data_IF_698847726399
#
_entry.id   IF_698847726399
#
_cell.length_a   1.000
_cell.length_b   1.000
_cell.length_c   1.000
_cell.angle_alpha   90.00
_cell.angle_beta   90.00
_cell.angle_gamma   90.00
#
_symmetry.space_group_name_H-M   'P 1'
#
loop_
_entity.id
_entity.type
_entity.pdbx_description
1 polymer ?
#
# COMPACT_ATOMS: atom_id res chain seq x y z
N UNK A 1 17.47 -15.82 -20.49
CA UNK A 1 17.44 -15.20 -18.93
C UNK A 1 15.68 -15.93 -19.12
N UNK A 2 15.93 -16.33 -18.44
CA UNK A 2 13.96 -17.27 -18.27
C UNK A 2 13.48 -15.67 -17.52
N UNK A 3 12.08 -15.38 -18.16
CA UNK A 3 11.64 -14.84 -17.87
C UNK A 3 10.61 -15.43 -15.93
N UNK A 4 10.86 -16.31 -15.87
CA UNK A 4 10.71 -16.76 -14.70
C UNK A 4 12.25 -16.36 -13.25
N UNK A 5 12.88 -16.05 -13.80
CA UNK A 5 13.73 -15.25 -12.23
C UNK A 5 13.30 -14.32 -12.25
N UNK A 6 12.92 -13.05 -13.02
CA UNK A 6 12.07 -11.88 -12.68
C UNK A 6 12.40 -11.27 -11.15
N UNK A 7 11.89 -12.15 -10.83
CA UNK A 7 11.53 -11.86 -9.03
C UNK A 7 12.01 -12.46 -7.82
N UNK A 8 13.45 -12.75 -7.76
CA UNK A 8 14.05 -13.25 -7.21
C UNK A 8 15.12 -11.97 -6.38
N UNK A 9 14.50 -10.78 -5.90
CA UNK A 9 15.50 -9.70 -5.22
C UNK A 9 15.60 -9.85 -3.86
N UNK A 10 16.79 -9.96 -2.86
CA UNK A 10 16.89 -9.82 -1.74
C UNK A 10 16.16 -8.80 -0.68
N UNK A 11 14.80 -9.72 -0.07
CA UNK A 11 14.02 -8.62 0.99
C UNK A 11 14.88 -8.23 1.94
N UNK A 12 15.18 -7.18 2.92
CA UNK A 12 15.02 -7.40 3.83
C UNK A 12 14.46 -7.65 4.71
N UNK A 13 14.53 -8.56 5.93
CA UNK A 13 13.45 -8.97 6.96
C UNK A 13 13.41 -7.89 7.71
N UNK A 14 14.24 -7.15 7.88
CA UNK A 14 14.35 -6.14 9.16
C UNK A 14 14.25 -4.74 8.60
N UNK A 15 13.74 -3.50 9.37
CA UNK A 15 12.96 -3.63 10.47
C UNK A 15 11.55 -3.72 10.64
N UNK A 16 11.63 -4.22 11.63
CA UNK A 16 9.90 -4.16 11.96
C UNK A 16 8.89 -3.03 12.09
N UNK A 17 7.45 -2.55 11.73
CA UNK A 17 7.30 -1.58 11.93
C UNK A 17 7.15 -0.91 13.29
N UNK A 18 6.91 -2.16 14.55
CA UNK A 18 7.00 -1.38 16.08
C UNK A 18 8.57 -0.41 16.08
N UNK A 19 9.57 -1.07 15.40
CA UNK A 19 10.72 -0.55 15.74
C UNK A 19 11.09 0.93 14.65
N UNK A 20 10.26 0.85 13.87
CA UNK A 20 10.68 2.35 12.87
C UNK A 20 9.49 3.37 13.35
N UNK A 21 8.39 2.86 14.11
CA UNK A 21 7.06 3.56 14.55
C UNK A 21 7.71 3.99 16.52
N UNK A 22 8.68 3.44 16.90
CA UNK A 22 9.26 3.88 18.24
C UNK A 22 10.44 4.84 17.83
N UNK A 23 11.02 5.02 17.01
CA UNK A 23 12.07 5.97 15.77
C UNK A 23 10.77 7.53 15.72
N UNK A 24 10.12 7.14 14.80
CA UNK A 24 9.37 8.29 14.33
C UNK A 24 8.22 8.90 15.42
N UNK A 25 8.34 8.49 16.49
CA UNK A 25 7.30 8.39 18.05
C UNK A 25 6.94 10.11 17.71
N UNK A 26 7.79 11.33 17.43
CA UNK A 26 7.29 12.47 17.57
C UNK A 26 6.45 12.62 16.44
N UNK A 27 6.96 12.14 15.76
CA UNK A 27 6.27 12.34 13.94
C UNK A 27 5.05 11.64 13.73
N UNK A 28 4.90 10.95 14.51
CA UNK A 28 3.62 10.13 14.61
C UNK A 28 2.48 10.75 15.91
N UNK A 29 3.00 11.57 16.83
CA UNK A 29 2.47 12.03 17.82
C UNK A 29 1.49 13.42 17.31
N UNK A 30 -0.10 12.74 18.01
CA UNK A 30 -1.13 14.28 17.38
C UNK A 30 -1.78 13.75 15.87
N UNK A 31 -0.60 12.89 15.08
CA UNK A 31 -1.07 12.86 13.56
C UNK A 31 -2.43 12.19 13.46
N UNK A 32 -3.65 13.00 12.42
CA UNK A 32 -4.41 12.29 11.71
C UNK A 32 -4.18 10.84 10.56
N UNK A 33 -4.40 9.70 10.69
CA UNK A 33 -3.94 8.96 9.98
C UNK A 33 -5.23 8.45 9.32
N UNK A 34 -5.29 8.54 8.33
CA UNK A 34 -6.52 8.07 7.35
C UNK A 34 -6.20 6.50 6.57
N UNK A 35 -6.92 5.43 6.87
CA UNK A 35 -6.29 4.50 6.53
C UNK A 35 -7.36 3.40 5.79
N UNK A 36 -7.34 2.89 4.07
CA UNK A 36 -8.60 2.28 3.34
C UNK A 36 -7.81 0.30 3.35
N UNK A 37 -9.11 -0.29 3.11
CA UNK A 37 -8.94 -1.85 3.15
C UNK A 37 -7.96 -2.10 4.25
N UNK A 38 -8.76 -1.56 5.73
CA UNK A 38 -8.14 -2.41 6.71
C UNK A 38 -8.76 -3.77 6.89
N UNK A 39 -8.62 -4.28 7.54
CA UNK A 39 -8.77 -5.81 7.85
C UNK A 39 -7.96 -6.83 8.77
N UNK A 40 -8.61 -7.55 9.81
CA UNK A 40 -8.07 -8.43 10.38
C UNK A 40 -6.69 -9.40 9.88
N UNK A 41 -5.40 -9.27 10.65
CA UNK A 41 -4.04 -10.08 10.01
C UNK A 41 -3.56 -9.19 8.78
N UNK A 42 -3.99 -7.97 8.42
CA UNK A 42 -3.25 -7.61 7.01
C UNK A 42 -2.61 -6.25 7.68
N UNK A 43 -1.82 -5.64 6.52
CA UNK A 43 -0.64 -5.00 6.18
C UNK A 43 -1.43 -4.12 7.66
N UNK A 44 -2.80 -3.31 6.96
CA UNK A 44 -3.11 -1.74 7.20
C UNK A 44 -3.74 -1.80 9.16
N UNK A 45 -3.70 -2.62 9.43
CA UNK A 45 -4.18 -3.07 10.78
C UNK A 45 -2.50 -3.31 11.52
N UNK A 46 -1.51 -4.02 10.72
CA UNK A 46 0.18 -3.52 11.40
C UNK A 46 0.23 -3.06 11.36
N UNK A 47 0.14 -1.97 10.96
CA UNK A 47 0.75 0.21 10.07
C UNK A 47 0.08 0.44 11.90
N UNK A 48 -1.32 0.14 12.07
CA UNK A 48 -1.95 1.41 12.88
C UNK A 48 -1.88 0.71 14.21
N UNK A 49 -1.27 -0.77 14.48
CA UNK A 49 -0.80 -0.99 15.67
C UNK A 49 0.29 -0.92 16.19
N UNK A 50 1.30 -0.73 15.17
CA UNK A 50 2.52 -0.30 15.73
C UNK A 50 2.71 1.59 15.71
N UNK A 51 2.04 1.99 15.53
CA UNK A 51 1.78 3.60 15.31
C UNK A 51 1.04 3.67 16.72
N UNK A 52 -0.20 2.94 16.68
CA UNK A 52 -1.11 3.30 17.97
C UNK A 52 -0.75 3.53 19.22
N UNK A 53 0.78 3.12 19.90
CA UNK A 53 1.58 3.69 20.79
C UNK A 53 2.03 4.81 21.48
N UNK A 54 2.21 5.34 19.81
CA UNK A 54 3.06 6.44 19.82
C UNK A 54 1.70 8.15 20.12
N UNK A 55 0.62 7.75 20.23
CA UNK A 55 -0.45 8.70 20.65
C UNK A 55 -0.83 9.75 19.64
N UNK A 56 -1.49 8.69 18.14
CA UNK A 56 -1.42 9.91 16.93
C UNK A 56 -3.29 10.51 17.50
N UNK A 57 -3.60 11.17 17.00
CA UNK A 57 -4.29 12.54 17.46
C UNK A 57 -6.13 11.90 16.59
N UNK A 58 -5.31 10.99 15.69
CA UNK A 58 -7.24 10.01 15.21
C UNK A 58 -6.60 9.55 13.72
N UNK A 59 -7.09 7.94 14.34
CA UNK A 59 -7.53 6.87 13.65
C UNK A 59 -8.53 6.87 13.00
N UNK A 60 -8.67 7.10 11.33
CA UNK A 60 -9.97 6.94 10.37
C UNK A 60 -9.64 5.66 9.65
N UNK A 61 -10.43 4.13 10.06
CA UNK A 61 -10.33 3.02 9.38
C UNK A 61 -11.37 3.05 8.68
N UNK A 62 -10.99 2.83 7.25
CA UNK A 62 -12.34 1.99 5.95
C UNK A 62 -11.80 1.12 5.65
N UNK A 63 -13.17 0.32 6.19
CA UNK A 63 -13.21 -1.54 5.31
C UNK A 63 -14.58 -1.44 4.68
N UNK A 64 -13.99 -2.52 3.84
CA UNK A 64 -15.19 -2.85 2.79
C UNK A 64 -16.56 -3.88 3.45
N UNK A 65 -16.35 -4.57 4.95
CA UNK A 65 -17.14 -4.71 5.61
C UNK A 65 -17.08 -4.27 6.96
N UNK A 66 -18.51 -4.36 7.61
CA UNK A 66 -18.28 -3.74 9.38
C UNK A 66 -18.04 -4.54 9.87
N UNK A 67 -18.02 -6.77 9.36
CA UNK A 67 -16.95 -7.42 10.07
C UNK A 67 -15.78 -7.31 10.54
N UNK A 68 -15.12 -6.46 9.09
CA UNK A 68 -13.36 -6.33 8.67
C UNK A 68 -13.65 -5.30 9.84
N UNK A 69 -14.13 -4.28 9.63
CA UNK A 69 -14.01 -2.82 10.81
C UNK A 69 -14.11 -2.93 12.10
N UNK A 70 -15.39 -3.42 12.30
CA UNK A 70 -15.23 -4.12 14.02
C UNK A 70 -14.27 -4.75 14.09
N UNK A 71 -13.86 -6.02 13.79
CA UNK A 71 -12.60 -6.99 14.21
C UNK A 71 -11.29 -6.17 14.31
N UNK A 72 -11.44 -5.25 13.26
CA UNK A 72 -10.00 -4.76 13.26
C UNK A 72 -10.00 -3.35 14.29
N UNK A 73 -11.02 -2.76 14.45
CA UNK A 73 -11.21 -1.88 15.86
C UNK A 73 -10.80 -2.72 16.96
N UNK A 74 -11.39 -3.89 17.59
CA UNK A 74 -11.88 -4.41 18.76
C UNK A 74 -10.01 -4.98 18.91
N UNK A 75 -9.36 -5.41 17.80
CA UNK A 75 -8.29 -5.43 17.92
C UNK A 75 -7.26 -4.69 18.68
N UNK A 76 -7.59 -3.29 18.17
CA UNK A 76 -6.61 -1.82 18.02
C UNK A 76 -7.02 -1.18 19.64
N UNK A 77 -8.06 -1.72 20.19
CA UNK A 77 -8.55 -1.13 21.04
C UNK A 77 -8.02 -2.23 21.94
N UNK A 78 -7.98 -3.35 21.88
CA UNK A 78 -7.58 -4.59 22.92
C UNK A 78 -6.10 -4.38 23.24
N UNK A 79 -5.08 -3.99 22.29
CA UNK A 79 -3.36 -3.95 22.11
C UNK A 79 -3.19 -1.95 22.82
N UNK A 80 -4.11 -1.03 22.68
CA UNK A 80 -3.98 0.36 23.03
C UNK A 80 -4.90 0.67 23.32
N UNK A 81 -5.53 0.38 25.20
CA UNK A 81 -7.05 0.98 25.55
C UNK A 81 -7.12 2.27 25.48
N UNK A 82 -6.03 3.00 25.43
CA UNK A 82 -5.85 4.43 25.91
C UNK A 82 -6.72 5.50 24.42
N UNK A 83 -6.74 4.29 23.03
CA UNK A 83 -7.54 4.69 21.97
C UNK A 83 -8.85 5.14 21.99
N UNK A 84 -9.11 6.27 22.46
CA UNK A 84 -10.56 6.57 22.59
C UNK A 84 -11.13 6.97 21.18
N UNK A 85 -9.84 7.34 20.35
CA UNK A 85 -10.07 8.18 19.28
C UNK A 85 -9.84 7.46 17.99
N UNK A 86 -10.55 6.20 17.81
CA UNK A 86 -10.57 5.83 16.87
C UNK A 86 -12.05 5.93 15.73
N UNK A 87 -11.91 6.38 14.72
CA UNK A 87 -13.60 6.40 14.10
C UNK A 87 -14.01 5.78 13.09
N UNK A 88 -14.51 4.92 13.12
CA UNK A 88 -15.19 4.32 12.12
C UNK A 88 -15.77 5.50 10.74
N UNK A 89 -15.03 4.92 9.84
CA UNK A 89 -15.65 6.20 8.75
C UNK A 89 -16.24 4.72 7.77
N UNK A 90 -18.10 4.88 7.98
CA UNK A 90 -18.61 3.67 6.82
C UNK A 90 -19.91 4.68 6.54
N UNK A 91 -20.23 4.38 5.14
CA UNK A 91 -21.38 5.09 4.44
C UNK A 91 -21.57 6.31 3.66
N UNK A 92 -20.55 7.07 3.14
CA UNK A 92 -20.67 7.84 1.72
C UNK A 92 -20.03 6.97 0.70
N UNK A 93 -19.08 5.87 1.10
CA UNK A 93 -18.43 5.13 0.27
C UNK A 93 -18.98 3.49 -0.11
N UNK A 94 -20.61 3.60 0.02
CA UNK A 94 -21.18 2.30 -0.17
C UNK A 94 -22.01 1.83 -1.22
N UNK A 95 -21.35 1.29 -2.43
CA UNK A 95 -22.34 0.80 -3.19
C UNK A 95 -21.21 0.99 -4.91
N UNK A 96 -20.00 0.37 -4.86
CA UNK A 96 -19.23 0.07 -6.10
C UNK A 96 -19.38 -1.24 -6.32
N UNK A 97 -19.87 -1.94 -6.90
CA UNK A 97 -19.64 -3.83 -7.47
C UNK A 97 -18.72 -3.54 -9.18
N UNK A 98 -17.71 -2.19 -8.47
CA UNK A 98 -16.62 -2.59 -9.67
C UNK A 98 -15.22 -2.83 -8.78
N UNK A 99 -14.84 -3.80 -8.53
CA UNK A 99 -13.44 -4.12 -8.76
C UNK A 99 -12.31 -3.88 -7.90
N UNK A 100 -11.57 -4.29 -7.40
CA UNK A 100 -10.45 -3.76 -6.64
C UNK A 100 -9.15 -2.64 -7.53
N UNK A 101 -9.90 -1.75 -7.92
CA UNK A 101 -9.15 -0.88 -9.15
C UNK A 101 -8.61 0.22 -8.92
N UNK A 102 -7.55 0.64 -8.94
CA UNK A 102 -6.94 2.55 -9.25
C UNK A 102 -8.14 3.47 -9.01
N UNK A 103 -9.56 3.32 -10.33
CA UNK A 103 -10.49 4.07 -10.02
C UNK A 103 -10.93 4.74 -8.27
N UNK A 104 -10.94 3.45 -7.61
CA UNK A 104 -11.86 3.62 -6.56
C UNK A 104 -10.84 4.45 -5.44
N UNK A 105 -9.66 3.89 -5.45
CA UNK A 105 -8.55 5.20 -4.79
C UNK A 105 -8.40 6.86 -5.14
N UNK A 106 -8.51 6.71 -6.44
CA UNK A 106 -8.47 7.86 -7.16
C UNK A 106 -9.74 8.52 -6.84
N UNK A 107 -10.90 7.88 -7.05
CA UNK A 107 -12.30 8.76 -6.64
C UNK A 107 -12.31 9.12 -5.03
N UNK A 108 -11.67 8.38 -4.27
CA UNK A 108 -11.31 8.61 -3.06
C UNK A 108 -10.93 9.62 -2.54
N UNK A 109 -9.79 9.77 -3.27
CA UNK A 109 -8.68 10.97 -3.15
C UNK A 109 -9.59 12.48 -3.72
N UNK A 110 -10.19 12.07 -4.50
CA UNK A 110 -10.48 13.20 -4.92
C UNK A 110 -11.44 13.48 -4.06
N UNK A 111 -12.60 12.47 -3.61
CA UNK A 111 -13.79 12.88 -2.79
C UNK A 111 -13.15 13.89 -1.13
N UNK A 112 -12.07 13.78 -0.85
CA UNK A 112 -11.05 13.98 -0.13
C UNK A 112 -10.27 14.90 0.16
N UNK A 113 -10.24 15.45 -1.20
CA UNK A 113 -9.35 16.66 -1.47
C UNK A 113 -8.82 18.14 -0.80
N UNK A 114 -10.16 18.62 -0.69
CA UNK A 114 -10.60 19.89 -0.06
C UNK A 114 -10.28 19.26 1.38
N UNK A 115 -9.92 18.35 2.27
CA UNK A 115 -9.59 18.09 3.51
C UNK A 115 -8.15 18.17 3.70
N UNK A 116 -7.47 16.68 2.80
CA UNK A 116 -5.95 16.79 2.17
C UNK A 116 -5.56 18.85 2.18
N UNK A 117 -6.27 18.91 0.84
CA UNK A 117 -5.81 20.74 0.84
C UNK A 117 -5.81 21.79 1.72
N UNK A 118 -6.57 21.53 2.88
CA UNK A 118 -7.34 21.63 4.04
C UNK A 118 -5.74 21.18 5.14
N UNK A 119 -5.44 20.62 5.29
CA UNK A 119 -4.62 19.95 6.33
C UNK A 119 -2.88 20.40 5.93
N UNK A 120 -2.95 20.24 4.78
CA UNK A 120 -1.63 20.66 3.57
C UNK A 120 -1.33 22.41 4.06
N UNK A 121 -2.28 23.13 3.91
CA UNK A 121 -2.08 24.94 4.54
C UNK A 121 -1.89 24.98 6.16
N UNK A 122 -1.93 23.87 6.79
CA UNK A 122 -2.12 24.06 8.21
C UNK A 122 -0.84 23.24 9.03
N UNK A 123 -0.15 22.83 8.04
CA UNK A 123 0.98 22.01 8.42
C UNK A 123 2.26 22.24 7.71
N UNK A 124 3.56 22.08 7.89
CA UNK A 124 5.05 22.13 7.20
C UNK A 124 4.60 21.30 6.09
N UNK A 125 5.73 21.79 5.16
CA UNK A 125 5.60 21.66 3.51
C UNK A 125 5.73 19.94 3.82
N UNK A 126 5.00 19.60 3.23
CA UNK A 126 5.11 17.68 2.51
C UNK A 126 4.81 17.16 3.41
N UNK A 127 4.50 17.54 5.15
CA UNK A 127 3.96 16.69 5.95
C UNK A 127 2.50 15.80 5.73
N UNK A 128 1.74 16.82 5.10
CA UNK A 128 0.78 15.87 4.52
C UNK A 128 0.53 14.98 3.38
N UNK A 129 0.78 13.73 3.59
CA UNK A 129 1.30 12.89 2.53
C UNK A 129 -0.12 12.32 2.04
N UNK A 130 0.01 11.57 0.99
CA UNK A 130 -0.75 10.78 0.12
C UNK A 130 0.00 9.29 -0.10
N UNK A 131 -0.06 8.14 0.55
CA UNK A 131 0.90 6.65 0.09
C UNK A 131 0.23 6.03 -0.35
N UNK A 132 0.26 5.40 -1.50
CA UNK A 132 -0.27 4.23 -2.50
C UNK A 132 0.62 2.57 -2.29
N UNK A 133 -0.19 1.71 -1.75
CA UNK A 133 0.54 0.55 -1.92
C UNK A 133 0.47 -0.32 -3.07
N UNK A 134 1.67 -0.58 -3.72
CA UNK A 134 1.68 -1.30 -4.85
C UNK A 134 2.26 -2.53 -4.88
N UNK A 135 2.73 -3.46 -5.61
CA UNK A 135 3.51 -4.69 -5.60
C UNK A 135 4.88 -4.58 -6.10
N UNK A 136 5.44 -5.62 -6.23
CA UNK A 136 6.51 -6.08 -7.33
C UNK A 136 5.40 -6.54 -8.73
N UNK A 137 4.77 -6.52 -8.40
CA UNK A 137 3.46 -6.87 -9.48
C UNK A 137 3.43 -5.76 -10.35
N UNK A 138 3.68 -4.88 -10.09
CA UNK A 138 3.70 -3.62 -11.40
C UNK A 138 4.57 -3.80 -12.16
N UNK A 139 5.34 -4.90 -12.61
CA UNK A 139 6.76 -5.35 -13.41
C UNK A 139 5.81 -6.38 -14.10
N UNK A 140 4.70 -7.07 -14.03
CA UNK A 140 3.72 -7.78 -14.68
C UNK A 140 3.33 -6.84 -16.12
N UNK A 141 2.62 -5.93 -16.06
CA UNK A 141 1.70 -5.12 -16.73
C UNK A 141 2.15 -4.07 -16.88
N UNK A 142 2.26 -3.17 -18.06
CA UNK A 142 1.83 -1.64 -18.02
C UNK A 142 0.05 -1.41 -17.89
N UNK A 143 0.12 -0.11 -18.60
CA UNK A 143 -1.47 -0.02 -18.33
C UNK A 143 -1.95 0.12 -20.20
N UNK A 144 -2.93 -0.70 -20.22
CA UNK A 144 -3.49 -0.95 -21.59
C UNK A 144 -3.92 -0.28 -21.99
N UNK A 145 -3.85 0.77 -22.82
CA UNK A 145 -4.70 1.78 -22.82
C UNK A 145 -6.02 2.15 -23.49
N UNK A 146 -6.03 1.16 -24.60
CA UNK A 146 -6.61 0.89 -26.01
C UNK A 146 -7.88 -0.14 -25.02
N UNK A 147 -7.99 -1.01 -23.91
CA UNK A 147 -8.09 -1.58 -23.39
C UNK A 147 -8.45 -1.85 -21.88
N UNK A 148 -8.32 -0.34 -21.46
CA UNK A 148 -8.35 -0.05 -19.50
C UNK A 148 -9.00 -1.25 -18.84
N UNK A 149 -10.04 -1.54 -19.14
CA UNK A 149 -10.96 -2.93 -18.57
C UNK A 149 -10.03 -4.11 -18.67
N UNK A 150 -9.30 -4.39 -19.67
CA UNK A 150 -8.64 -5.65 -20.59
C UNK A 150 -10.25 -6.25 -20.80
N UNK A 151 -11.00 -5.70 -21.27
CA UNK A 151 -11.77 -6.38 -21.91
C UNK A 151 -11.77 -7.47 -22.85
N UNK A 152 -10.97 -7.01 -23.93
CA UNK A 152 -10.52 -7.74 -25.22
C UNK A 152 -9.77 -8.91 -24.80
N UNK A 153 -8.57 -8.63 -23.98
CA UNK A 153 -7.25 -9.08 -23.35
C UNK A 153 -8.25 -10.49 -22.43
N UNK A 154 -8.96 -10.56 -21.95
CA UNK A 154 -9.50 -11.35 -21.09
C UNK A 154 -10.28 -12.36 -21.87
N UNK A 155 -11.08 -11.91 -22.87
CA UNK A 155 -11.75 -12.81 -24.01
C UNK A 155 -10.65 -13.70 -24.52
N UNK A 156 -9.64 -13.45 -24.95
CA UNK A 156 -8.90 -14.21 -25.71
C UNK A 156 -8.01 -15.14 -25.27
N UNK A 157 -7.77 -14.77 -23.91
CA UNK A 157 -6.87 -14.97 -23.02
C UNK A 157 -7.41 -15.67 -21.36
N UNK A 158 -7.89 -17.10 -21.52
CA UNK A 158 -8.62 -17.48 -20.12
C UNK A 158 -7.35 -18.34 -19.56
N UNK A 159 -6.96 -17.58 -19.21
CA UNK A 159 -5.46 -18.39 -18.07
C UNK A 159 -5.07 -17.75 -17.16
N UNK A 160 -4.91 -18.26 -16.03
CA UNK A 160 -4.51 -17.62 -14.88
C UNK A 160 -3.24 -16.19 -14.63
N UNK A 161 -2.30 -16.28 -15.97
CA UNK A 161 -2.17 -14.87 -16.57
C UNK A 161 -3.03 -13.54 -16.55
N UNK A 162 -3.99 -14.20 -16.80
CA UNK A 162 -5.46 -12.69 -17.05
C UNK A 162 -5.21 -12.33 -15.65
N UNK A 163 -5.30 -12.80 -15.03
CA UNK A 163 -5.32 -12.22 -13.67
C UNK A 163 -3.75 -11.92 -12.65
N UNK A 164 -3.25 -12.09 -13.15
CA UNK A 164 -1.98 -11.35 -12.70
C UNK A 164 -1.74 -10.36 -13.49
N UNK A 165 -1.47 -9.80 -15.06
CA UNK A 165 -2.08 -9.07 -16.07
C UNK A 165 -2.78 -7.89 -15.10
N UNK A 166 -4.16 -7.89 -15.13
CA UNK A 166 -5.07 -7.29 -14.52
C UNK A 166 -4.63 -6.69 -12.71
N UNK A 167 -3.53 -7.94 -11.81
CA UNK A 167 -3.32 -7.11 -10.69
C UNK A 167 -1.77 -6.32 -11.06
N UNK A 168 -1.28 -6.83 -12.06
CA UNK A 168 0.08 -5.76 -12.49
C UNK A 168 -0.48 -4.41 -12.58
N UNK A 169 -1.07 -4.12 -13.95
CA UNK A 169 -2.28 -3.23 -14.22
C UNK A 169 -2.49 -2.62 -13.40
N UNK A 170 -3.33 -2.87 -12.26
CA UNK A 170 -3.38 -1.93 -10.82
C UNK A 170 -2.48 -1.60 -10.14
N UNK A 171 -1.18 -1.87 -10.15
CA UNK A 171 0.58 -2.01 -9.12
C UNK A 171 1.10 -0.93 -10.00
N UNK A 172 0.85 -1.00 -11.31
CA UNK A 172 1.32 -0.06 -12.32
C UNK A 172 0.40 1.18 -12.05
N UNK A 173 -1.20 1.32 -11.79
CA UNK A 173 -1.70 2.48 -12.01
C UNK A 173 -1.46 2.82 -10.41
N UNK A 174 -1.19 2.40 -9.25
CA UNK A 174 -1.06 2.99 -8.32
C UNK A 174 0.46 3.94 -8.42
N UNK A 175 0.97 3.07 -9.08
CA UNK A 175 2.75 3.91 -9.01
C UNK A 175 2.61 5.43 -9.80
N UNK A 176 1.66 5.64 -10.90
CA UNK A 176 1.59 6.42 -11.63
C UNK A 176 0.30 7.42 -10.90
N UNK A 177 0.12 7.20 -10.15
CA UNK A 177 -0.45 7.86 -9.38
C UNK A 177 -0.12 8.52 -8.52
N UNK A 178 0.52 7.78 -7.95
CA UNK A 178 1.64 8.71 -6.81
C UNK A 178 2.03 9.86 -7.67
N UNK A 179 2.63 9.76 -8.52
CA UNK A 179 3.38 10.65 -9.76
C UNK A 179 2.60 11.66 -9.79
N UNK A 180 1.28 11.43 -10.37
CA UNK A 180 0.14 12.50 -10.50
C UNK A 180 0.05 13.20 -9.55
N UNK A 181 -0.06 12.85 -8.55
CA UNK A 181 -0.42 12.94 -7.26
C UNK A 181 0.37 14.59 -6.65
N UNK A 182 2.44 13.82 -7.20
CA UNK A 182 3.04 14.72 -7.02
C UNK A 182 3.35 15.69 -8.07
N UNK A 183 2.90 15.78 -8.91
CA UNK A 183 2.72 16.79 -9.91
C UNK A 183 2.16 18.10 -10.00
N UNK A 184 0.51 17.48 -9.12
CA UNK A 184 -0.71 18.23 -9.25
C UNK A 184 -0.81 18.94 -7.96
N UNK A 185 -0.45 18.12 -7.02
CA UNK A 185 -0.69 18.89 -5.63
C UNK A 185 0.92 18.80 -4.80
N UNK A 186 2.08 19.00 -5.22
CA UNK A 186 3.87 18.99 -4.51
C UNK A 186 3.41 20.67 -4.09
N UNK A 187 3.09 21.26 -5.65
CA UNK A 187 3.06 22.88 -5.04
C UNK A 187 2.32 23.22 -3.46
N UNK A 188 1.07 22.32 -3.93
CA UNK A 188 0.15 22.92 -2.57
C UNK A 188 0.50 22.12 -1.06
N UNK A 189 1.85 21.48 -0.91
CA UNK A 189 2.19 21.50 0.20
C UNK A 189 2.01 19.71 0.67
N UNK A 190 0.90 19.10 -0.41
CA UNK A 190 1.06 17.67 -0.37
C UNK A 190 1.80 16.59 -0.71
N UNK A 191 3.05 15.49 -0.18
CA UNK A 191 3.45 14.65 -1.10
C UNK A 191 2.69 13.19 -1.12
N UNK A 192 3.27 12.90 -2.25
CA UNK A 192 2.82 11.30 -2.72
C UNK A 192 3.89 10.37 -2.51
N UNK A 193 3.53 9.40 -2.43
CA UNK A 193 4.46 8.26 -2.54
C UNK A 193 3.93 6.77 -2.89
N UNK A 194 4.47 5.93 -3.70
CA UNK A 194 4.09 4.58 -3.39
C UNK A 194 5.35 3.70 -2.98
N UNK A 195 4.59 2.61 -2.30
CA UNK A 195 6.02 1.38 -1.99
C UNK A 195 5.01 0.14 -1.89
N UNK A 196 6.23 -1.03 -1.85
CA UNK A 196 6.29 -2.19 -2.44
C UNK A 196 6.41 -2.73 -0.76
N UNK A 197 5.59 -3.23 0.33
CA UNK A 197 5.76 -4.06 1.29
C UNK A 197 6.68 -5.17 1.33
N UNK A 198 7.18 -5.77 0.25
CA UNK A 198 8.25 -7.17 0.62
C UNK A 198 6.94 -8.25 0.17
N UNK A 199 7.48 -9.60 -0.23
CA UNK A 199 7.29 -10.83 -0.23
C UNK A 199 6.31 -11.15 0.83
N UNK A 200 5.10 -10.68 1.15
CA UNK A 200 4.14 -11.18 2.62
C UNK A 200 3.20 -12.51 2.55
N UNK A 201 2.80 -13.25 3.21
CA UNK A 201 2.42 -14.24 3.21
C UNK A 201 1.05 -13.99 4.09
N UNK A 202 -0.24 -12.49 3.35
CA UNK A 202 -1.23 -12.15 3.77
C UNK A 202 -2.69 -13.08 3.57
N UNK A 203 -2.53 -14.62 4.48
CA UNK A 203 -3.61 -15.07 4.01
C UNK A 203 -3.62 -16.80 5.19
N UNK A 204 -3.67 -17.33 5.89
CA UNK A 204 -3.67 -18.50 6.33
C UNK A 204 -1.93 -19.32 6.53
N UNK A 205 -0.97 -19.46 6.92
CA UNK A 205 -0.79 -20.60 7.41
C UNK A 205 0.29 -19.19 8.89
N UNK A 206 -0.01 -19.46 9.91
CA UNK A 206 0.80 -19.08 11.31
C UNK A 206 2.12 -19.70 11.99
N UNK A 207 2.18 -21.21 11.03
CA UNK A 207 3.19 -21.91 11.67
C UNK A 207 4.03 -22.82 10.94
N UNK A 208 3.45 -22.19 10.06
CA UNK A 208 4.54 -22.71 8.79
C UNK A 208 5.87 -22.19 8.44
N UNK A 209 7.19 -23.20 8.27
CA UNK A 209 8.27 -23.19 7.74
C UNK A 209 8.31 -23.00 6.30
N UNK A 210 9.33 -22.34 5.82
CA UNK A 210 9.60 -21.28 4.52
C UNK A 210 9.33 -22.72 3.69
N UNK A 211 9.96 -23.65 3.82
CA UNK A 211 9.75 -24.85 3.02
C UNK A 211 8.14 -25.69 3.06
N UNK A 212 7.07 -25.43 3.72
CA UNK A 212 5.91 -25.48 3.67
C UNK A 212 4.78 -24.72 3.11
N UNK A 213 5.93 -23.39 3.51
CA UNK A 213 5.14 -21.87 2.36
C UNK A 213 5.52 -22.36 1.36
N UNK A 214 6.65 -22.75 0.32
CA UNK A 214 6.80 -22.99 -0.89
C UNK A 214 6.01 -24.06 -1.84
N UNK A 215 5.68 -25.45 -0.60
CA UNK A 215 5.01 -26.58 -1.38
C UNK A 215 3.56 -26.22 -1.32
N UNK A 216 3.06 -25.25 -0.15
CA UNK A 216 1.41 -24.76 -0.25
C UNK A 216 1.19 -23.95 -1.71
N UNK A 217 2.39 -22.82 -1.69
CA UNK A 217 2.30 -22.18 -2.76
C UNK A 217 1.94 -23.31 -4.23
N UNK A 218 3.59 -24.34 -4.37
CA UNK A 218 3.23 -25.02 -5.59
C UNK A 218 1.83 -25.97 -5.47
N UNK A 219 1.23 -26.47 -4.38
CA UNK A 219 -0.34 -27.26 -4.55
C UNK A 219 -1.48 -26.14 -5.02
N UNK A 220 -0.90 -24.66 -4.62
CA UNK A 220 -2.00 -23.58 -5.16
C UNK A 220 -1.91 -23.02 -6.67
N UNK A 221 -0.88 -23.84 -6.96
CA UNK A 221 -0.37 -22.63 -8.99
C UNK A 221 0.31 -21.86 -8.61
N UNK A 222 1.12 -21.11 -7.22
CA UNK A 222 1.27 -20.34 -7.30
C UNK A 222 3.32 -20.30 -7.22
N UNK A 223 3.40 -20.29 -8.07
CA UNK A 223 5.02 -20.48 -7.83
C UNK A 223 5.59 -19.67 -7.11
N UNK A 224 6.14 -20.37 -5.86
CA UNK A 224 7.19 -19.69 -4.80
C UNK A 224 8.64 -19.81 -4.27
N UNK A 225 9.68 -19.35 -5.16
CA UNK A 225 10.68 -19.69 -5.31
C UNK A 225 11.38 -19.86 -4.00
N UNK A 226 12.34 -20.75 -4.04
CA UNK A 226 13.03 -21.12 -3.02
C UNK A 226 13.69 -19.90 -2.24
N UNK A 227 14.28 -18.74 -2.99
CA UNK A 227 15.12 -17.90 -2.53
C UNK A 227 14.47 -16.69 -2.05
N UNK A 228 13.02 -16.55 -1.89
CA UNK A 228 12.02 -15.15 -1.34
C UNK A 228 12.55 -15.50 0.47
N UNK A 229 12.68 -14.28 0.60
CA UNK A 229 13.01 -14.66 1.80
C UNK A 229 11.35 -13.78 2.43
N UNK A 230 11.11 -14.19 2.93
CA UNK A 230 9.62 -13.60 3.34
C UNK A 230 9.22 -12.64 4.24
N UNK A 231 8.71 -11.93 4.74
CA UNK A 231 8.60 -10.69 5.82
C UNK A 231 7.32 -11.37 6.76
N UNK A 232 7.24 -11.20 7.74
CA UNK A 232 5.79 -10.75 9.19
C UNK A 232 5.09 -9.55 8.59
N UNK A 233 4.04 -9.82 8.33
CA UNK A 233 3.26 -8.53 8.39
C UNK A 233 3.37 -7.57 8.89
N UNK A 234 4.34 -7.89 10.27
CA UNK A 234 4.62 -6.28 10.89
C UNK A 234 6.03 -6.09 9.73
N UNK A 235 6.70 -6.70 9.43
CA UNK A 235 8.03 -6.59 8.71
C UNK A 235 7.52 -5.63 7.43
N UNK A 236 6.68 -6.26 6.52
CA UNK A 236 5.85 -5.32 5.59
C UNK A 236 4.95 -4.02 5.88
N UNK A 237 4.62 -4.04 6.99
CA UNK A 237 4.45 -2.35 7.15
C UNK A 237 5.10 -1.62 7.55
N UNK A 238 6.71 -1.97 7.69
CA UNK A 238 7.57 -0.70 8.10
C UNK A 238 7.68 -0.17 7.25
N UNK A 239 7.66 -0.66 5.90
CA UNK A 239 7.37 0.58 4.84
C UNK A 239 6.32 1.93 4.53
N UNK A 240 5.68 1.03 5.64
CA UNK A 240 3.99 1.97 5.51
C UNK A 240 4.49 3.05 6.41
N UNK A 241 5.06 2.74 7.64
CA UNK A 241 5.44 4.30 9.08
C UNK A 241 6.26 4.13 8.05
N UNK A 242 7.72 4.43 7.25
CA UNK A 242 8.70 5.06 6.97
C UNK A 242 7.71 6.10 6.11
N UNK A 243 7.53 5.33 4.80
CA UNK A 243 6.47 6.72 4.02
C UNK A 243 5.92 7.93 4.86
N UNK A 244 4.89 7.11 6.20
CA UNK A 244 3.96 8.50 6.18
C UNK A 244 4.57 9.27 7.51
N UNK A 245 5.76 9.02 8.10
CA UNK A 245 6.97 9.48 9.60
C UNK A 245 8.04 9.80 9.46
N UNK A 246 8.71 9.14 8.47
CA UNK A 246 9.92 9.54 8.09
C UNK A 246 10.40 11.67 7.24
N UNK A 247 10.68 11.96 8.56
CA UNK A 247 10.89 13.20 7.94
C UNK A 247 12.06 13.27 6.44
N UNK A 248 12.95 12.79 6.89
CA UNK A 248 14.10 12.74 6.13
C UNK A 248 13.81 12.61 4.39
N UNK A 249 12.44 12.10 4.13
CA UNK A 249 11.93 11.53 2.90
C UNK A 249 11.17 12.71 2.71
N UNK A 250 10.92 13.65 3.39
CA UNK A 250 9.76 14.66 2.64
C UNK A 250 10.02 15.31 1.38
N UNK A 251 11.10 15.78 1.12
CA UNK A 251 11.55 16.25 0.06
C UNK A 251 11.99 15.16 -1.15
N UNK A 252 11.95 13.88 -1.10
CA UNK A 252 11.89 12.85 -2.31
C UNK A 252 10.42 12.34 -2.80
N UNK A 253 9.53 13.62 -2.31
CA UNK A 253 8.22 13.55 -2.96
C UNK A 253 7.61 12.86 -4.59
N UNK A 254 7.65 12.13 -4.74
CA UNK A 254 7.12 10.98 -5.96
C UNK A 254 7.31 9.82 -5.35
N UNK A 255 8.40 9.71 -4.96
CA UNK A 255 9.29 8.65 -4.68
C UNK A 255 8.64 6.62 -4.72
N UNK A 256 9.09 6.39 -5.06
CA UNK A 256 8.91 4.51 -5.01
C UNK A 256 9.49 4.23 -3.92
N UNK A 257 9.42 3.62 -2.48
CA UNK A 257 9.69 2.70 -1.51
C UNK A 257 9.80 1.09 -1.37
N UNK A 258 10.92 0.37 -1.70
CA UNK A 258 10.64 -1.03 -1.25
C UNK A 258 12.04 -1.20 0.18
N UNK A 259 11.73 -2.00 0.80
CA UNK A 259 12.17 -2.19 2.15
C UNK A 259 12.96 -0.96 3.08
N UNK A 260 11.58 -0.39 3.43
CA UNK A 260 11.78 0.68 3.95
C UNK A 260 12.65 1.92 3.54
N UNK A 261 13.20 2.02 2.45
CA UNK A 261 14.30 2.81 1.69
C UNK A 261 13.43 2.86 0.02
N UNK A 262 14.03 4.40 0.11
CA UNK A 262 13.78 5.01 -1.40
C UNK A 262 14.57 3.62 -2.59
N UNK A 263 13.96 3.45 -3.01
CA UNK A 263 14.18 2.76 -4.50
C UNK A 263 14.11 3.01 -5.99
N UNK A 264 15.30 2.93 -6.72
CA UNK A 264 15.12 3.63 -8.01
C UNK A 264 15.36 2.67 -9.20
N UNK A 265 15.68 1.12 -8.86
CA UNK A 265 16.25 0.51 -9.79
C UNK A 265 15.41 -0.40 -9.75
N UNK A 266 14.69 -1.23 -8.70
CA UNK A 266 13.33 -1.84 -9.33
C UNK A 266 12.10 -1.52 -9.00
N UNK A 267 12.34 -0.37 -10.20
CA UNK A 267 10.89 -0.21 -10.70
C UNK A 267 10.86 -0.29 -12.14
N UNK A 268 9.77 -0.98 -12.54
CA UNK A 268 9.17 -0.76 -14.29
C UNK A 268 9.62 0.34 -15.07
N UNK A 269 10.51 0.63 -15.73
CA UNK A 269 10.33 1.85 -16.88
C UNK A 269 8.99 2.91 -17.59
N UNK A 270 8.03 1.78 -17.62
CA UNK A 270 6.67 2.29 -17.84
C UNK A 270 6.05 2.86 -17.00
N UNK A 271 6.19 2.68 -15.55
CA UNK A 271 6.02 3.17 -14.36
C UNK A 271 5.94 4.18 -13.66
N UNK A 272 7.07 4.66 -14.51
CA UNK A 272 7.26 5.73 -14.33
C UNK A 272 7.28 6.77 -15.64
N UNK A 273 6.62 6.44 -16.87
CA UNK A 273 6.35 6.80 -18.12
C UNK A 273 5.45 8.67 -17.83
N UNK A 274 5.60 9.66 -18.41
CA UNK A 274 5.22 10.85 -18.17
C UNK A 274 4.05 10.84 -18.65
N UNK A 275 3.93 10.47 -19.96
CA UNK A 275 2.86 10.60 -20.79
C UNK A 275 1.52 9.21 -20.35
N UNK A 276 1.98 8.46 -19.49
CA UNK A 276 1.16 7.71 -19.02
C UNK A 276 0.96 8.25 -17.56
N UNK A 277 1.44 8.84 -16.83
CA UNK A 277 1.08 10.05 -15.59
C UNK A 277 -0.27 11.22 -16.17
N UNK A 278 -0.08 11.98 -17.42
CA UNK A 278 -0.65 12.86 -17.97
C UNK A 278 -2.10 11.93 -18.23
N UNK A 279 -1.98 10.78 -18.61
CA UNK A 279 -3.27 10.38 -19.30
C UNK A 279 -4.01 9.79 -17.99
N UNK A 280 -3.42 9.82 -16.58
CA UNK A 280 -4.15 8.99 -15.41
C UNK A 280 -5.05 10.31 -14.81
#
# INVERSE_FOLDING_TARGET
MDERELCILHYSALPTAEEIAKEYASHIKGKTVLITGVSPNNLGLAFLEAIAPHKPGLLILVSRTLFNLHSSQEALIGKVPALQQVRNAAAEVNGWHASDEPLGHFLFTKLILGKLLNAARNSPLRETRAMNVTSNGHRISDIHWNDINLEMRLLLEETPWSSWTRYGQSKTANVLFSISLTEKLGAKGIASFSLHPGCIFTGMVRDLSTEELVEKGEAAGQWLPPAVRYKTVSQGAATHVTVCFDPDIADQNGSYLKDYKIETTDIAPYALNKHSVELL
#
